data_IF_835895233580
#
_entry.id   IF_835895233580
#
_cell.length_a   1.000
_cell.length_b   1.000
_cell.length_c   1.000
_cell.angle_alpha   90.00
_cell.angle_beta   90.00
_cell.angle_gamma   90.00
#
_symmetry.space_group_name_H-M   'P 1'
#
loop_
_entity.id
_entity.type
_entity.pdbx_description
1 polymer ?
#
# COMPACT_ATOMS: atom_id res chain seq x y z
N UNK A 1 -30.79 41.16 1.72
CA UNK A 1 -30.12 40.81 0.46
C UNK A 1 -28.84 40.00 1.20
N UNK A 2 -27.88 38.95 1.18
CA UNK A 2 -26.85 38.70 1.86
C UNK A 2 -25.95 38.07 0.44
N UNK A 3 -25.17 38.37 0.39
CA UNK A 3 -23.92 38.42 -0.83
C UNK A 3 -23.03 37.47 -0.14
N UNK A 4 -22.82 36.05 -0.79
CA UNK A 4 -22.03 34.93 -0.02
C UNK A 4 -21.05 35.22 -1.10
N UNK A 5 -19.49 35.50 -0.96
CA UNK A 5 -18.81 35.47 -2.01
C UNK A 5 -18.18 33.88 -2.08
N UNK A 6 -17.36 34.26 -3.48
CA UNK A 6 -16.40 33.16 -3.36
C UNK A 6 -16.77 31.19 -3.31
N UNK A 7 -17.03 31.41 -4.12
CA UNK A 7 -16.34 29.70 -4.76
C UNK A 7 -16.06 30.11 -6.35
N UNK A 8 -14.85 30.27 -6.53
CA UNK A 8 -14.15 30.37 -7.79
C UNK A 8 -14.65 29.46 -8.87
N UNK A 9 -15.14 29.27 -10.31
CA UNK A 9 -15.36 28.44 -11.21
C UNK A 9 -14.26 27.87 -11.89
N UNK A 10 -13.57 27.39 -10.84
CA UNK A 10 -12.55 26.18 -11.10
C UNK A 10 -13.02 24.70 -10.79
N UNK A 11 -14.38 24.63 -10.93
CA UNK A 11 -15.29 23.65 -11.83
C UNK A 11 -14.73 23.32 -13.17
N UNK A 12 -13.53 23.23 -13.59
CA UNK A 12 -12.91 22.94 -14.73
C UNK A 12 -13.22 21.20 -14.70
N UNK A 13 -13.42 20.96 -16.08
CA UNK A 13 -13.44 20.10 -16.13
C UNK A 13 -12.35 19.03 -16.00
N UNK A 14 -11.44 18.53 -14.98
CA UNK A 14 -10.70 17.61 -14.90
C UNK A 14 -11.12 16.57 -15.14
N UNK A 15 -10.81 15.99 -16.54
CA UNK A 15 -11.06 14.86 -16.59
C UNK A 15 -11.03 14.15 -16.13
N UNK A 16 -11.87 13.36 -15.04
CA UNK A 16 -11.33 12.43 -14.41
C UNK A 16 -10.96 10.68 -14.71
N UNK A 17 -9.72 10.47 -14.51
CA UNK A 17 -9.13 9.08 -15.04
C UNK A 17 -9.78 8.04 -14.11
N UNK A 18 -10.86 7.32 -14.34
CA UNK A 18 -11.60 6.11 -13.31
C UNK A 18 -10.63 5.52 -13.99
N UNK A 19 -10.77 4.19 -12.92
CA UNK A 19 -10.59 3.05 -12.55
C UNK A 19 -12.01 2.34 -12.85
N UNK A 20 -12.33 1.68 -14.05
CA UNK A 20 -13.24 0.69 -14.55
C UNK A 20 -13.20 -0.93 -13.33
N UNK A 21 -11.82 -1.14 -12.82
CA UNK A 21 -12.19 -2.10 -11.70
C UNK A 21 -13.02 -2.16 -10.79
N UNK A 22 -12.22 -1.06 -10.23
CA UNK A 22 -12.85 -0.10 -8.49
C UNK A 22 -13.35 1.19 -8.46
N UNK A 23 -13.88 1.52 -9.41
CA UNK A 23 -14.55 2.90 -9.85
C UNK A 23 -13.98 4.20 -9.13
N UNK A 24 -12.56 3.82 -8.69
CA UNK A 24 -12.14 5.25 -8.30
C UNK A 24 -11.46 6.46 -9.64
N UNK A 25 -11.94 7.77 -9.21
CA UNK A 25 -11.28 8.14 -9.90
C UNK A 25 -10.33 8.89 -9.55
N UNK A 26 -9.10 9.42 -10.24
CA UNK A 26 -8.05 10.01 -10.49
C UNK A 26 -7.63 11.44 -11.19
N UNK A 27 -7.15 12.35 -10.77
CA UNK A 27 -7.07 14.08 -10.98
C UNK A 27 -6.18 13.54 -12.84
N UNK A 28 -5.32 12.69 -12.50
CA UNK A 28 -4.31 12.62 -13.81
C UNK A 28 -3.91 11.23 -13.90
N UNK A 29 -3.65 11.15 -15.39
CA UNK A 29 -3.94 10.03 -15.82
C UNK A 29 -2.74 8.87 -15.54
N UNK A 30 -1.49 9.59 -14.61
CA UNK A 30 -0.37 9.40 -14.27
C UNK A 30 -0.49 8.56 -13.06
N UNK A 31 -1.36 8.82 -12.20
CA UNK A 31 -1.49 8.29 -11.22
C UNK A 31 -2.85 7.19 -11.10
N UNK A 32 -3.69 7.37 -12.07
CA UNK A 32 -4.24 6.11 -12.80
C UNK A 32 -3.42 5.19 -13.63
N UNK A 33 -3.09 5.42 -14.22
CA UNK A 33 -1.64 4.43 -14.65
C UNK A 33 -1.14 3.73 -13.40
N UNK A 34 -0.45 4.51 -12.98
CA UNK A 34 0.23 4.08 -11.68
C UNK A 34 -0.53 2.87 -10.94
N UNK A 35 -1.99 3.42 -10.11
CA UNK A 35 -2.76 2.69 -9.62
C UNK A 35 -3.21 1.28 -10.49
N UNK A 36 -3.41 1.10 -11.75
CA UNK A 36 -4.06 0.17 -12.73
C UNK A 36 -2.42 -0.68 -12.72
N UNK A 37 -1.19 -0.32 -12.95
CA UNK A 37 0.06 -1.13 -12.50
C UNK A 37 -0.46 -1.86 -10.80
N UNK A 38 -0.50 -0.81 -9.96
CA UNK A 38 -0.63 -1.62 -8.96
C UNK A 38 -1.63 -2.29 -8.26
N UNK A 39 -2.72 -2.68 -9.26
CA UNK A 39 -3.68 -3.65 -9.68
C UNK A 39 -3.04 -4.85 -9.83
N UNK A 40 -2.36 -4.87 -11.26
CA UNK A 40 -2.08 -5.97 -12.55
C UNK A 40 -1.02 -6.28 -12.25
N UNK A 41 0.30 -5.68 -11.00
CA UNK A 41 1.65 -5.80 -10.64
C UNK A 41 1.00 -7.74 -10.04
N UNK A 42 1.58 -8.44 -9.92
CA UNK A 42 1.37 -9.55 -8.98
C UNK A 42 1.52 -9.48 -7.45
N UNK A 43 0.35 -8.91 -6.89
CA UNK A 43 0.37 -9.03 -5.66
C UNK A 43 0.66 -10.25 -4.69
N UNK A 44 1.10 -10.77 -4.16
CA UNK A 44 1.73 -11.87 -4.05
C UNK A 44 0.55 -11.84 -2.25
N UNK A 45 -0.14 -12.61 -2.88
CA UNK A 45 -1.35 -13.43 -1.95
C UNK A 45 -0.69 -14.60 -1.16
N UNK A 46 -1.70 -14.04 0.14
CA UNK A 46 -1.87 -15.36 0.98
C UNK A 46 -2.80 -15.75 0.96
N UNK A 47 -3.57 -17.18 0.20
CA UNK A 47 -4.51 -17.84 0.55
C UNK A 47 -5.00 -17.85 1.74
N UNK A 48 -4.18 -18.41 2.70
CA UNK A 48 -4.89 -18.59 4.24
C UNK A 48 -4.77 -17.59 5.36
N UNK A 49 -4.82 -16.27 4.31
CA UNK A 49 -4.82 -14.81 5.25
C UNK A 49 -5.21 -13.66 4.77
N UNK A 50 -5.90 -14.26 3.51
CA UNK A 50 -6.28 -12.94 2.42
C UNK A 50 -5.46 -12.27 2.38
N UNK A 51 -4.55 -11.87 2.72
CA UNK A 51 -3.34 -10.40 2.73
C UNK A 51 -2.31 -10.71 1.32
N UNK A 52 -2.86 -9.52 0.86
CA UNK A 52 -1.47 -9.05 -0.36
C UNK A 52 -0.52 -8.15 -0.33
N UNK A 53 0.51 -8.48 -0.83
CA UNK A 53 1.92 -7.22 -0.38
C UNK A 53 2.01 -7.56 -2.07
N UNK A 54 2.44 -5.77 -2.36
CA UNK A 54 3.12 -5.11 -3.39
C UNK A 54 4.65 -5.92 -3.78
N UNK A 55 5.09 -6.06 -2.43
CA UNK A 55 6.75 -6.61 -2.98
C UNK A 55 7.32 -7.74 -2.06
N UNK A 56 8.44 -8.63 -2.61
CA UNK A 56 8.61 -9.76 -2.25
C UNK A 56 9.14 -10.00 -1.07
N UNK A 57 10.29 -9.15 -0.52
CA UNK A 57 10.81 -9.22 0.93
C UNK A 57 9.88 -8.78 1.77
N UNK A 58 8.89 -7.99 1.44
CA UNK A 58 7.15 -8.45 2.32
C UNK A 58 6.74 -9.30 2.60
N UNK A 59 6.24 -10.54 1.05
CA UNK A 59 5.67 -11.19 1.63
C UNK A 59 6.56 -12.54 2.22
N UNK A 60 8.01 -12.24 1.92
CA UNK A 60 8.81 -13.64 2.50
C UNK A 60 9.37 -13.51 3.86
N UNK A 61 8.82 -12.62 4.65
CA UNK A 61 8.93 -11.71 6.08
C UNK A 61 7.43 -11.97 6.65
N UNK A 62 6.53 -12.03 6.08
CA UNK A 62 4.90 -12.11 6.35
C UNK A 62 4.88 -13.77 6.75
N UNK A 63 5.01 -14.46 5.27
CA UNK A 63 5.70 -15.92 5.58
C UNK A 63 6.51 -16.64 6.75
N UNK A 64 7.46 -15.27 7.33
CA UNK A 64 7.74 -16.02 8.51
C UNK A 64 7.30 -15.71 9.28
N UNK A 65 6.42 -15.04 9.58
CA UNK A 65 5.35 -14.58 10.72
C UNK A 65 4.80 -16.26 11.00
N UNK A 66 3.89 -16.93 9.62
CA UNK A 66 3.16 -17.79 9.92
C UNK A 66 3.94 -19.09 10.50
N UNK A 67 5.23 -18.93 9.76
CA UNK A 67 5.91 -20.23 10.06
C UNK A 67 6.90 -20.17 11.44
N UNK A 68 7.11 -19.03 12.00
CA UNK A 68 7.34 -18.93 13.20
C UNK A 68 8.63 -18.25 13.06
N UNK A 69 9.28 -18.24 11.62
CA UNK A 69 10.46 -18.36 11.20
C UNK A 69 11.41 -17.07 11.72
N UNK A 70 11.78 -16.41 13.33
CA UNK A 70 12.46 -15.70 13.47
C UNK A 70 13.95 -15.28 12.96
N UNK A 71 13.76 -15.12 11.72
CA UNK A 71 15.57 -14.68 10.97
C UNK A 71 16.38 -13.76 11.64
N UNK A 72 15.51 -13.20 12.89
CA UNK A 72 17.17 -11.91 13.26
C UNK A 72 16.94 -12.21 14.96
N UNK A 73 18.27 -12.67 15.45
CA UNK A 73 18.52 -12.93 17.02
C UNK A 73 19.28 -11.35 17.46
N UNK A 74 19.27 -10.90 18.54
CA UNK A 74 19.79 -10.14 19.34
C UNK A 74 20.59 -10.94 20.10
N UNK A 75 21.98 -9.78 20.77
CA UNK A 75 23.06 -11.16 21.97
C UNK A 75 22.34 -10.77 23.31
N UNK A 76 21.11 -10.25 23.30
CA UNK A 76 20.45 -10.97 24.56
C UNK A 76 19.56 -11.89 24.72
N UNK A 77 19.35 -12.71 23.39
CA UNK A 77 18.32 -13.88 23.14
C UNK A 77 17.07 -13.58 22.67
N UNK A 78 16.92 -12.25 22.82
CA UNK A 78 15.27 -11.78 21.43
C UNK A 78 15.57 -12.20 19.95
N UNK A 79 14.46 -12.60 19.71
CA UNK A 79 14.23 -13.14 18.29
C UNK A 79 12.97 -12.25 17.68
N UNK A 80 13.43 -11.91 16.97
CA UNK A 80 12.70 -10.71 15.54
C UNK A 80 12.63 -11.28 14.18
N UNK A 81 10.85 -11.01 13.97
CA UNK A 81 10.90 -11.87 12.62
C UNK A 81 11.16 -10.15 11.33
N UNK A 82 11.75 -9.17 11.57
CA UNK A 82 12.01 -8.16 10.64
C UNK A 82 13.25 -7.75 10.80
N UNK A 83 14.49 -6.82 10.57
CA UNK A 83 15.75 -6.17 10.80
C UNK A 83 15.13 -4.70 11.42
N UNK A 84 14.33 -3.98 10.91
CA UNK A 84 13.89 -3.07 11.39
C UNK A 84 13.12 -2.75 12.86
N UNK A 85 12.92 -4.00 13.41
CA UNK A 85 12.21 -4.56 14.59
C UNK A 85 13.67 -4.61 15.87
N UNK A 86 14.67 -5.44 15.03
CA UNK A 86 15.79 -5.86 15.70
C UNK A 86 16.36 -4.31 15.76
N UNK A 87 16.59 -3.67 14.95
CA UNK A 87 17.13 -2.53 15.56
C UNK A 87 16.86 -1.37 15.97
N UNK A 88 15.60 -1.19 16.07
CA UNK A 88 15.14 -0.46 17.49
C UNK A 88 14.89 -1.34 18.93
N UNK A 89 15.45 -2.34 18.82
CA UNK A 89 15.87 -2.87 20.11
C UNK A 89 17.63 -3.02 20.20
N UNK A 90 18.03 -2.75 19.29
CA UNK A 90 19.16 -2.82 20.23
C UNK A 90 20.20 -1.67 20.70
#
# INVERSE_FOLDING_TARGET
MAASLSRCSAHKESKEFACETCGRSFAIMADLSAHMTQDQEATFKYDTCGHEMRRRDQYDDHMAMHLGAKKHACKCGKTYTHKPNLFRHQ
#
